data_IF_140815871029
#
_entry.id   IF_140815871029
#
_cell.length_a   1.000
_cell.length_b   1.000
_cell.length_c   1.000
_cell.angle_alpha   90.00
_cell.angle_beta   90.00
_cell.angle_gamma   90.00
#
_symmetry.space_group_name_H-M   'P 1'
#
loop_
_entity.id
_entity.type
_entity.pdbx_description
1 polymer ?
#
# COMPACT_ATOMS: atom_id res chain seq x y z
N UNK A 1 -20.28 -6.51 -4.39
CA UNK A 1 -20.37 -5.97 -2.81
C UNK A 1 -19.21 -5.39 -1.86
N UNK A 2 -17.97 -6.50 -1.89
CA UNK A 2 -16.91 -5.72 -1.55
C UNK A 2 -16.12 -4.54 -2.60
N UNK A 3 -16.18 -5.00 -3.72
CA UNK A 3 -15.77 -3.98 -4.69
C UNK A 3 -16.26 -2.63 -4.21
N UNK A 4 -17.43 -2.41 -3.83
CA UNK A 4 -18.08 -1.07 -3.77
C UNK A 4 -17.81 -0.30 -2.67
N UNK A 5 -17.48 -1.10 -1.42
CA UNK A 5 -16.83 -0.71 -0.32
C UNK A 5 -15.68 -0.62 -0.51
N UNK A 6 -14.91 -1.57 -0.89
CA UNK A 6 -13.17 -0.92 -1.13
C UNK A 6 -13.41 0.34 -2.18
N UNK A 7 -14.27 0.83 -3.26
CA UNK A 7 -13.83 1.75 -3.97
C UNK A 7 -13.75 3.43 -3.13
N UNK A 8 -15.32 2.83 -2.43
CA UNK A 8 -15.78 4.33 -1.79
C UNK A 8 -14.29 4.15 -0.84
N UNK A 9 -14.41 3.22 -0.05
CA UNK A 9 -13.15 3.73 1.03
C UNK A 9 -11.91 4.10 0.37
N UNK A 10 -11.39 3.83 -1.22
CA UNK A 10 -10.25 4.30 -1.84
C UNK A 10 -10.10 5.73 -1.70
N UNK A 11 -11.60 6.29 -2.00
CA UNK A 11 -11.87 8.03 -2.26
C UNK A 11 -12.04 8.56 -1.46
N UNK A 12 -12.27 7.66 -0.34
CA UNK A 12 -12.69 8.35 0.74
C UNK A 12 -11.15 8.99 1.82
N UNK A 13 -10.13 8.01 1.58
CA UNK A 13 -8.77 8.08 1.92
C UNK A 13 -9.27 7.48 3.40
N UNK A 14 -9.82 6.37 3.25
CA UNK A 14 -10.35 5.66 4.62
C UNK A 14 -9.92 4.13 4.44
N UNK A 15 -8.85 3.40 4.27
CA UNK A 15 -8.82 2.28 3.20
C UNK A 15 -7.43 1.74 4.02
N UNK A 16 -7.14 0.59 3.73
CA UNK A 16 -5.97 -0.30 3.96
C UNK A 16 -5.78 -1.10 2.67
N UNK A 17 -4.63 -1.19 2.04
CA UNK A 17 -4.18 -1.94 0.99
C UNK A 17 -4.01 -3.46 2.20
N UNK A 18 -4.35 -5.18 2.05
CA UNK A 18 -4.17 -5.79 2.53
C UNK A 18 -2.98 -6.61 1.70
N UNK A 19 -1.86 -6.84 1.74
CA UNK A 19 -1.52 -7.56 0.34
C UNK A 19 -0.85 -8.47 1.14
N UNK A 20 -0.81 -9.07 -0.29
CA UNK A 20 -0.32 -10.82 0.24
C UNK A 20 0.48 -11.42 -0.70
N UNK A 21 1.17 -10.24 -1.50
CA UNK A 21 2.57 -10.59 -2.43
C UNK A 21 2.99 -9.24 -2.54
N UNK A 22 4.32 -9.74 -2.67
CA UNK A 22 5.67 -8.12 -2.58
C UNK A 22 6.05 -8.57 -4.23
N UNK A 23 6.65 -7.71 -5.32
CA UNK A 23 7.50 -7.59 -5.96
C UNK A 23 8.44 -6.75 -6.19
N UNK A 24 9.57 -7.84 -6.37
CA UNK A 24 10.97 -6.29 -6.24
C UNK A 24 11.40 -6.47 -7.41
N UNK A 25 12.35 -5.72 -7.41
CA UNK A 25 13.02 -4.76 -8.89
C UNK A 25 13.67 -5.64 -9.72
N UNK A 26 14.21 -7.03 -9.05
CA UNK A 26 14.73 -7.86 -9.78
C UNK A 26 13.86 -8.94 -10.51
N UNK A 27 12.68 -8.95 -10.26
CA UNK A 27 11.51 -10.02 -10.91
C UNK A 27 11.01 -11.42 -9.44
N UNK A 28 11.71 -10.95 -8.67
CA UNK A 28 11.37 -11.58 -7.72
C UNK A 28 10.30 -11.07 -6.63
N UNK A 29 9.31 -12.24 -6.90
CA UNK A 29 7.82 -12.27 -6.26
C UNK A 29 7.53 -13.09 -4.62
N UNK A 30 7.45 -12.15 -3.50
CA UNK A 30 7.11 -13.46 -2.27
C UNK A 30 6.09 -13.18 -1.70
N UNK A 31 5.01 -14.09 -1.30
CA UNK A 31 4.37 -14.26 -0.49
C UNK A 31 4.57 -13.54 0.89
N UNK A 32 3.45 -12.53 0.97
CA UNK A 32 3.57 -12.27 2.32
C UNK A 32 2.10 -11.90 3.60
N UNK A 33 2.59 -11.34 4.70
CA UNK A 33 1.64 -11.51 5.71
C UNK A 33 1.07 -10.21 5.56
N UNK A 34 -0.35 -9.88 5.11
CA UNK A 34 -0.40 -9.07 5.19
C UNK A 34 -0.43 -7.88 6.88
N UNK A 35 -0.56 -8.49 7.53
CA UNK A 35 -0.43 -8.10 8.76
C UNK A 35 1.21 -7.01 9.07
N UNK A 36 2.37 -7.30 8.36
CA UNK A 36 3.55 -6.71 7.96
C UNK A 36 3.65 -5.89 6.79
N UNK A 37 2.64 -6.16 6.04
CA UNK A 37 2.89 -5.67 4.48
C UNK A 37 1.72 -5.05 4.22
N UNK A 38 1.73 -3.54 4.27
CA UNK A 38 0.34 -3.30 4.22
C UNK A 38 0.61 -1.86 3.72
N UNK A 39 -0.46 -0.80 3.02
CA UNK A 39 -0.73 0.17 2.87
C UNK A 39 -2.04 1.18 3.42
N UNK A 40 -2.05 1.65 4.72
CA UNK A 40 -2.96 2.11 5.19
C UNK A 40 -2.95 3.45 5.38
N UNK A 41 -4.68 4.16 4.48
CA UNK A 41 -4.25 5.64 4.55
C UNK A 41 -6.10 6.03 5.87
N UNK A 42 -5.82 6.98 6.62
CA UNK A 42 -6.91 7.32 7.32
C UNK A 42 -6.59 8.88 7.25
N UNK A 43 -7.52 9.85 6.05
CA UNK A 43 -7.72 11.11 6.50
C UNK A 43 -5.92 11.37 5.50
N UNK A 44 -5.11 12.39 6.30
CA UNK A 44 -4.01 12.73 5.76
C UNK A 44 -2.83 11.79 6.07
N UNK A 45 -3.00 10.97 6.82
CA UNK A 45 -2.12 9.74 7.83
C UNK A 45 -1.73 8.86 6.64
N UNK A 46 -0.61 8.25 6.69
CA UNK A 46 -0.82 6.77 5.90
C UNK A 46 0.60 6.11 5.97
N UNK A 47 0.54 4.75 6.45
CA UNK A 47 1.77 3.69 6.71
C UNK A 47 1.79 3.12 5.75
N UNK A 48 3.38 3.26 5.02
CA UNK A 48 3.56 1.96 4.07
C UNK A 48 4.50 1.39 5.06
N UNK A 49 3.84 0.04 4.94
CA UNK A 49 4.86 -1.00 5.39
C UNK A 49 5.35 -2.32 4.82
N UNK A 50 6.78 -3.10 4.33
CA UNK A 50 7.29 -3.58 3.56
C UNK A 50 7.85 -4.15 4.30
N UNK A 51 7.76 -5.23 5.01
CA UNK A 51 8.36 -6.44 5.41
C UNK A 51 8.35 -7.95 5.69
N UNK A 52 8.33 -8.47 4.18
CA UNK A 52 8.97 -9.80 3.91
C UNK A 52 9.22 -10.72 4.63
N UNK A 53 8.99 -10.96 5.77
CA UNK A 53 9.35 -12.21 6.93
C UNK A 53 9.88 -12.99 6.20
N UNK A 54 9.59 -13.94 5.51
CA UNK A 54 10.27 -15.20 4.72
C UNK A 54 11.37 -14.68 3.13
N UNK A 55 11.50 -13.01 3.10
CA UNK A 55 12.65 -13.19 2.14
C UNK A 55 13.60 -12.72 3.09
N UNK A 56 14.54 -13.64 2.56
CA UNK A 56 16.09 -13.28 3.47
C UNK A 56 16.44 -12.31 3.22
N UNK A 57 16.79 -11.04 4.25
CA UNK A 57 17.37 -9.46 3.75
C UNK A 57 18.86 -9.90 3.75
N UNK A 58 19.41 -10.47 4.59
CA UNK A 58 20.65 -10.37 4.41
C UNK A 58 21.95 -8.89 4.65
N UNK A 59 22.10 -8.89 4.63
CA UNK A 59 23.22 -7.63 4.91
C UNK A 59 22.77 -6.55 3.71
N UNK A 60 21.92 -6.80 2.41
CA UNK A 60 21.54 -5.69 1.84
C UNK A 60 20.88 -4.99 2.36
N UNK A 61 19.60 -5.35 3.30
CA UNK A 61 19.27 -4.27 3.65
C UNK A 61 17.56 -4.58 3.21
N UNK A 62 17.39 -5.90 2.58
CA UNK A 62 15.88 -5.95 1.62
C UNK A 62 14.86 -5.93 3.21
N UNK A 63 15.25 -5.52 4.08
CA UNK A 63 14.35 -6.61 5.12
C UNK A 63 13.03 -5.90 5.43
N UNK A 64 13.31 -4.19 5.28
CA UNK A 64 11.83 -3.50 5.20
C UNK A 64 12.06 -2.07 5.17
N UNK A 65 10.92 -1.78 4.99
CA UNK A 65 10.69 -0.16 4.56
C UNK A 65 9.70 0.12 5.26
N UNK A 66 9.77 1.26 6.08
CA UNK A 66 8.42 1.84 7.04
C UNK A 66 8.60 2.88 6.95
N UNK A 67 6.84 3.78 6.36
CA UNK A 67 7.17 5.07 6.11
C UNK A 67 5.74 5.27 7.05
N UNK A 68 5.86 6.19 8.27
CA UNK A 68 4.47 6.72 8.57
C UNK A 68 4.77 7.94 8.77
N UNK A 69 4.05 8.78 7.89
CA UNK A 69 3.92 10.24 7.69
C UNK A 69 2.92 10.80 7.54
N UNK A 70 2.56 11.58 6.51
CA UNK A 70 1.17 12.66 6.01
C UNK A 70 1.36 12.33 4.49
N UNK A 71 0.17 12.14 4.30
CA UNK A 71 -0.20 12.45 2.76
C UNK A 71 -0.22 13.82 2.17
N UNK A 72 0.42 14.44 0.98
CA UNK A 72 0.31 15.21 -0.02
C UNK A 72 0.42 14.61 -0.94
N UNK A 73 0.05 16.11 -1.99
CA UNK A 73 -0.37 15.68 -3.59
C UNK A 73 -0.87 14.44 -3.97
N UNK A 74 -2.44 14.40 -3.59
CA UNK A 74 -3.11 13.83 -3.25
C UNK A 74 -3.95 13.78 -5.24
N UNK A 75 -3.59 12.73 -5.79
CA UNK A 75 -5.15 12.40 -7.24
C UNK A 75 -5.36 11.24 -6.87
N UNK A 76 -6.79 11.36 -7.56
CA UNK A 76 -7.56 9.96 -7.21
C UNK A 76 -8.26 10.45 -8.84
N UNK A 77 -8.10 9.50 -9.83
CA UNK A 77 -8.80 9.32 -11.16
C UNK A 77 -9.23 8.04 -11.00
N UNK A 78 -10.50 8.09 -11.74
CA UNK A 78 -11.75 7.16 -12.63
C UNK A 78 -11.70 7.69 -13.61
N UNK A 79 -11.18 5.95 -14.26
CA UNK A 79 -11.85 6.20 -15.79
C UNK A 79 -12.72 5.85 -16.45
N UNK A 80 -13.29 5.71 -17.75
CA UNK A 80 -14.56 5.73 -17.96
C UNK A 80 -15.23 3.83 -17.65
N UNK A 81 -13.88 2.67 -17.72
CA UNK A 81 -14.20 1.75 -17.64
C UNK A 81 -14.26 0.92 -16.08
N UNK A 82 -14.32 2.49 -15.33
CA UNK A 82 -14.17 1.80 -13.78
C UNK A 82 -12.41 1.31 -12.93
N UNK A 83 -12.03 1.74 -13.71
CA UNK A 83 -10.10 1.62 -12.96
C UNK A 83 -10.03 3.23 -12.34
N UNK A 84 -9.66 2.84 -10.84
CA UNK A 84 -8.87 3.68 -10.26
C UNK A 84 -7.52 4.19 -10.04
N UNK A 85 -7.25 5.16 -10.25
CA UNK A 85 -5.68 5.55 -10.22
C UNK A 85 -5.91 6.37 -8.99
N UNK A 86 -5.11 6.23 -7.92
CA UNK A 86 -4.45 7.41 -6.61
C UNK A 86 -3.58 7.49 -6.30
N UNK A 87 -3.04 8.07 -6.36
CA UNK A 87 -1.61 8.59 -6.33
C UNK A 87 -1.74 10.01 -5.42
N UNK A 88 -0.24 9.28 -4.66
CA UNK A 88 0.05 10.23 -3.15
C UNK A 88 1.35 10.31 -2.87
N UNK A 89 2.15 11.11 -2.14
CA UNK A 89 3.13 11.46 -1.61
C UNK A 89 2.96 10.99 -0.22
N UNK A 90 4.21 10.45 0.83
CA UNK A 90 3.77 9.95 2.02
C UNK A 90 5.08 10.60 2.85
N UNK A 91 5.15 11.30 3.52
CA UNK A 91 6.03 12.11 4.46
C UNK A 91 6.46 11.78 5.56
N UNK A 92 6.95 11.36 6.04
CA UNK A 92 7.32 10.84 7.27
C UNK A 92 9.01 11.51 7.89
N UNK A 93 9.55 11.14 8.85
CA UNK A 93 10.45 11.70 9.24
C UNK A 93 11.45 11.42 8.79
N UNK A 94 12.14 12.19 7.90
CA UNK A 94 13.77 11.76 7.11
C UNK A 94 13.22 11.26 6.07
N UNK A 95 12.09 10.37 5.74
CA UNK A 95 11.55 9.52 4.74
C UNK A 95 10.60 9.66 4.08
N UNK A 96 10.76 9.55 2.77
CA UNK A 96 9.25 9.94 1.90
C UNK A 96 9.42 8.50 0.61
N UNK A 97 7.93 8.66 0.76
CA UNK A 97 8.03 7.76 -0.85
C UNK A 97 6.62 8.18 -1.49
N UNK A 98 6.67 7.51 -2.97
CA UNK A 98 5.41 8.28 -3.75
C UNK A 98 4.77 6.80 -3.92
N UNK A 99 3.34 6.89 -3.89
CA UNK A 99 3.29 5.40 -3.92
C UNK A 99 1.52 5.84 -5.04
N UNK A 100 1.57 4.73 -5.65
CA UNK A 100 0.65 4.73 -7.13
C UNK A 100 -0.16 3.31 -6.27
N UNK A 101 -1.68 3.52 -6.52
CA UNK A 101 -2.25 2.64 -6.22
C UNK A 101 -3.47 2.21 -7.24
N UNK A 102 -3.19 1.25 -7.96
CA UNK A 102 -4.26 1.04 -9.39
C UNK A 102 -4.99 -0.01 -9.04
N UNK A 103 -6.09 0.41 -8.98
CA UNK A 103 -7.68 -0.53 -8.76
C UNK A 103 -8.18 -1.18 -9.82
N UNK A 104 -8.48 -2.21 -9.48
CA UNK A 104 -9.29 -3.07 -11.25
C UNK A 104 -10.69 -2.87 -11.15
N UNK A 105 -11.40 -2.93 -11.94
CA UNK A 105 -13.03 -2.56 -12.29
C UNK A 105 -13.38 -3.71 -11.86
N UNK A 106 -14.64 -2.94 -11.06
CA UNK A 106 -15.49 -4.54 -10.44
C UNK A 106 -14.68 -5.42 -9.69
N UNK A 107 -13.83 -4.92 -8.69
CA UNK A 107 -13.14 -5.90 -8.00
C UNK A 107 -12.39 -5.17 -6.22
N UNK A 108 -11.79 -5.63 -5.55
CA UNK A 108 -11.25 -4.80 -4.51
C UNK A 108 -9.96 -5.04 -4.48
N UNK A 109 -9.47 -5.94 -5.70
CA UNK A 109 -7.70 -6.39 -5.77
C UNK A 109 -7.45 -4.86 -6.57
N UNK A 110 -5.93 -4.85 -5.91
CA UNK A 110 -5.13 -3.40 -6.25
C UNK A 110 -3.93 -3.71 -6.27
N UNK A 111 -3.00 -3.15 -6.74
CA UNK A 111 -1.82 -3.36 -7.08
C UNK A 111 -1.29 -1.71 -6.57
N UNK A 112 -0.14 -2.11 -6.08
CA UNK A 112 0.41 -0.55 -5.18
C UNK A 112 1.70 -0.48 -5.61
N UNK A 113 2.09 0.51 -6.23
CA UNK A 113 3.79 0.76 -7.01
C UNK A 113 4.44 1.81 -5.62
N UNK A 114 5.15 1.70 -4.83
CA UNK A 114 6.16 2.58 -4.25
C UNK A 114 7.18 2.31 -4.77
N UNK A 115 7.95 3.90 -4.33
CA UNK A 115 9.12 4.65 -4.92
C UNK A 115 9.80 5.82 -3.67
N UNK A 116 10.30 4.61 -2.52
CA UNK A 116 11.26 5.15 -1.70
C UNK A 116 12.03 5.95 -2.17
N UNK A 117 12.46 7.35 -1.37
CA UNK A 117 13.06 8.46 -1.93
C UNK A 117 14.80 7.99 -1.09
N UNK A 118 15.06 7.15 -0.29
CA UNK A 118 16.11 6.56 0.11
C UNK A 118 16.84 5.79 -0.42
N UNK A 119 16.29 4.92 -1.37
CA UNK A 119 16.96 4.51 -1.86
C UNK A 119 16.14 4.35 -3.55
N UNK A 120 16.84 3.28 -4.70
CA UNK A 120 16.20 3.23 -5.76
C UNK A 120 15.55 2.29 -6.44
N UNK A 121 14.96 1.72 -5.33
CA UNK A 121 14.51 0.17 -5.43
C UNK A 121 12.83 0.12 -5.33
N UNK A 122 12.01 -0.08 -6.53
CA UNK A 122 10.84 0.09 -6.47
C UNK A 122 9.91 -1.05 -5.94
N UNK A 123 9.23 -0.97 -5.40
CA UNK A 123 8.16 -2.45 -4.63
C UNK A 123 7.33 -2.20 -5.34
N UNK A 124 6.34 -3.56 -5.77
CA UNK A 124 4.82 -3.81 -6.19
C UNK A 124 4.44 -4.48 -5.40
N UNK A 125 3.11 -3.98 -4.55
CA UNK A 125 2.11 -5.02 -3.81
C UNK A 125 0.68 -4.73 -4.45
N UNK A 126 0.95 -6.60 -4.03
CA UNK A 126 -0.21 -6.89 -4.74
C UNK A 126 -1.34 -6.87 -3.69
N UNK A 127 -2.43 -6.88 -3.89
CA UNK A 127 -3.60 -7.62 -2.02
C UNK A 127 -5.20 -6.84 -2.89
N UNK A 128 -5.55 -6.93 -1.16
CA UNK A 128 -6.91 -6.46 -1.43
C UNK A 128 -7.48 -5.00 -0.70
N UNK A 129 -7.72 -4.42 -1.16
CA UNK A 129 -8.59 -2.65 -0.91
C UNK A 129 -10.14 -3.33 0.30
N UNK A 130 -9.60 -2.61 1.81
CA UNK A 130 -10.34 -2.93 2.87
C UNK A 130 -10.57 -1.76 3.34
N UNK A 131 -12.30 -0.90 3.96
CA UNK A 131 -12.34 -0.45 4.47
C UNK A 131 -11.61 0.22 5.58
N UNK A 132 -10.88 0.70 6.25
CA UNK A 132 -10.18 1.12 7.17
C UNK A 132 -10.56 0.37 8.70
N UNK A 133 -11.66 0.39 8.66
CA UNK A 133 -12.39 0.04 10.27
C UNK A 133 -12.07 -1.47 10.16
N UNK A 134 -12.46 -1.90 8.77
CA UNK A 134 -12.36 -3.38 8.54
C UNK A 134 -11.16 -4.47 8.50
N UNK A 135 -9.76 -3.74 8.88
CA UNK A 135 -8.60 -4.23 8.35
C UNK A 135 -8.51 -5.02 9.45
N UNK A 136 -8.16 -6.63 9.28
CA UNK A 136 -7.57 -6.97 10.60
C UNK A 136 -6.08 -6.64 11.24
N UNK A 137 -5.26 -5.90 10.03
CA UNK A 137 -3.76 -5.04 10.05
C UNK A 137 -4.04 -4.09 11.18
N UNK A 138 -5.44 -3.33 11.12
CA UNK A 138 -5.18 -2.04 11.84
C UNK A 138 -5.65 -2.40 13.15
N UNK A 139 -6.66 -3.54 13.45
CA UNK A 139 -6.78 -3.85 14.52
C UNK A 139 -5.72 -4.90 15.33
N UNK A 140 -4.68 -5.33 15.09
CA UNK A 140 -3.54 -5.96 15.65
C UNK A 140 -2.88 -4.91 15.59
N UNK A 141 -2.91 -3.64 15.26
CA UNK A 141 -1.93 -2.64 15.91
C UNK A 141 -2.38 -1.31 16.32
N UNK A 142 -3.55 -1.50 16.83
CA UNK A 142 -4.24 -0.62 17.23
C UNK A 142 -3.55 -0.80 19.04
N UNK A 143 -2.60 -1.60 19.21
CA UNK A 143 -2.30 -1.74 20.81
C UNK A 143 -0.62 -0.90 20.39
#
# INVERSE_FOLDING_TARGET
>A
LASVQARAALRNQDFVLEADNVQFRNGNTVFVNSSTNFISVKGNRAVVQISPSNYYSGPNGLGGVTVDGYVSELQVKTDSKGRITYSMNVTGIGINAQVEIYMYPNSSQATATVYPNFNSNTVWLQGTIVPYESSNVIEGNSL
#
